data_IF_317576427905
#
_entry.id   IF_317576427905
#
_cell.length_a   1.000
_cell.length_b   1.000
_cell.length_c   1.000
_cell.angle_alpha   90.00
_cell.angle_beta   90.00
_cell.angle_gamma   90.00
#
_symmetry.space_group_name_H-M   'P 1'
#
loop_
_entity.id
_entity.type
_entity.pdbx_description
1 polymer ?
#
# COMPACT_ATOMS: atom_id res chain seq x y z
N UNK A 1 7.48 0.63 25.57
CA UNK A 1 7.42 0.60 25.11
C UNK A 1 7.21 1.60 25.09
N UNK A 2 7.65 1.55 25.43
CA UNK A 2 7.77 2.32 25.10
C UNK A 2 7.12 3.17 24.18
N UNK A 3 7.15 3.21 23.68
CA UNK A 3 7.06 3.62 22.96
C UNK A 3 6.79 3.75 22.15
N UNK A 4 5.72 3.52 22.38
CA UNK A 4 4.88 2.77 21.97
C UNK A 4 4.28 3.70 20.98
N UNK A 5 3.61 4.67 21.64
CA UNK A 5 2.95 5.45 20.14
C UNK A 5 3.70 5.57 19.00
N UNK A 6 4.74 5.68 18.96
CA UNK A 6 5.74 5.49 18.00
C UNK A 6 5.48 5.54 16.76
N UNK A 7 6.06 5.86 15.71
CA UNK A 7 5.75 5.57 14.13
C UNK A 7 6.26 3.91 14.06
N UNK A 8 5.75 3.11 13.31
CA UNK A 8 6.14 1.95 13.49
C UNK A 8 6.85 2.03 11.86
N UNK A 9 7.05 2.75 11.20
CA UNK A 9 7.77 3.05 10.15
C UNK A 9 9.60 2.92 10.54
N UNK A 10 9.53 3.56 11.88
CA UNK A 10 10.84 4.14 12.34
C UNK A 10 11.34 2.49 13.19
N UNK A 11 10.89 1.71 12.92
CA UNK A 11 11.25 0.19 13.79
C UNK A 11 11.97 -0.67 12.86
N UNK A 12 12.60 -1.75 13.52
CA UNK A 12 12.89 -2.87 13.44
C UNK A 12 11.72 -3.93 13.71
N UNK A 13 10.86 -4.96 13.14
CA UNK A 13 10.16 -5.26 13.43
C UNK A 13 10.03 -6.72 14.21
N UNK A 14 10.07 -7.40 14.55
CA UNK A 14 10.65 -8.53 15.60
C UNK A 14 9.84 -9.55 14.58
N UNK A 15 10.62 -10.56 14.26
CA UNK A 15 9.99 -11.32 13.14
C UNK A 15 8.60 -12.07 13.57
N UNK A 16 8.75 -12.30 14.56
CA UNK A 16 7.51 -13.16 14.84
C UNK A 16 6.29 -12.22 15.30
N UNK A 17 6.50 -10.71 15.71
CA UNK A 17 5.48 -9.23 15.65
C UNK A 17 4.88 -9.24 14.11
N UNK A 18 5.86 -9.40 13.39
CA UNK A 18 5.90 -9.11 11.75
C UNK A 18 4.94 -9.78 11.36
N UNK A 19 4.64 -11.68 11.45
CA UNK A 19 4.17 -12.26 10.79
C UNK A 19 2.73 -11.90 11.39
N UNK A 20 2.41 -11.77 12.96
CA UNK A 20 1.01 -11.84 13.53
C UNK A 20 0.36 -9.96 13.30
N UNK A 21 1.47 -8.85 12.88
CA UNK A 21 0.97 -8.01 12.29
C UNK A 21 0.18 -7.96 10.55
N UNK A 22 0.92 -8.93 10.01
CA UNK A 22 0.48 -9.17 8.80
C UNK A 22 -0.48 -9.88 8.87
N UNK A 23 -0.67 -10.82 9.27
CA UNK A 23 -2.26 -11.75 9.74
C UNK A 23 -2.95 -10.89 10.06
N UNK A 24 -2.89 -9.76 11.07
CA UNK A 24 -4.29 -8.75 11.64
C UNK A 24 -4.69 -8.14 10.32
N UNK A 25 -3.24 -7.48 9.65
CA UNK A 25 -3.83 -6.81 8.37
C UNK A 25 -4.80 -7.49 7.07
N UNK A 26 -4.53 -8.96 7.06
CA UNK A 26 -5.03 -9.51 5.88
C UNK A 26 -6.42 -9.93 6.81
N UNK A 27 -6.66 -9.69 7.88
CA UNK A 27 -8.18 -10.34 8.27
C UNK A 27 -9.31 -9.15 8.43
N UNK A 28 -8.70 -7.91 8.38
CA UNK A 28 -9.09 -6.66 8.36
C UNK A 28 -9.08 -6.01 7.02
N UNK A 29 -10.03 -6.00 6.33
CA UNK A 29 -9.65 -5.22 5.16
C UNK A 29 -9.91 -3.97 4.87
N UNK A 30 -10.50 -3.45 6.25
CA UNK A 30 -10.51 -1.73 5.83
C UNK A 30 -10.15 -1.26 7.02
N UNK A 31 -9.16 -1.87 7.92
CA UNK A 31 -8.26 -1.76 8.30
C UNK A 31 -6.60 -1.25 7.64
N UNK A 32 -6.35 -2.45 6.86
CA UNK A 32 -5.68 -2.56 5.86
C UNK A 32 -5.56 -1.33 4.97
N UNK A 33 -6.84 -1.10 4.08
CA UNK A 33 -7.32 0.21 3.52
C UNK A 33 -6.53 1.44 3.68
N UNK A 34 -6.95 1.78 5.23
CA UNK A 34 -7.20 3.21 5.95
C UNK A 34 -5.42 3.17 6.32
N UNK A 35 -4.79 1.90 6.37
CA UNK A 35 -3.39 2.31 6.81
C UNK A 35 -2.76 2.49 5.16
N UNK A 36 -3.23 2.12 4.19
CA UNK A 36 -2.48 2.38 3.12
C UNK A 36 -2.64 3.84 2.43
N UNK A 37 -3.64 3.97 2.36
CA UNK A 37 -4.47 5.03 2.42
C UNK A 37 -3.94 6.47 2.83
N UNK A 38 -3.20 6.44 4.26
CA UNK A 38 -2.60 7.42 5.04
C UNK A 38 -0.67 7.35 4.74
N UNK A 39 -0.17 6.29 3.45
CA UNK A 39 0.78 6.61 2.96
C UNK A 39 0.24 7.71 1.88
N UNK A 40 1.41 8.61 2.01
CA UNK A 40 1.88 9.74 0.90
C UNK A 40 2.86 9.52 -0.06
N UNK A 41 2.93 10.17 -1.05
CA UNK A 41 3.31 9.89 -2.68
C UNK A 41 4.39 11.34 -1.63
N UNK A 42 5.99 10.69 -2.73
CA UNK A 42 6.93 11.84 -2.30
C UNK A 42 6.89 12.72 -3.37
N UNK A 43 6.41 12.50 -4.69
CA UNK A 43 5.75 13.59 -5.55
C UNK A 43 4.65 13.75 -5.35
N UNK A 44 4.51 15.51 -5.24
CA UNK A 44 3.20 16.17 -4.89
C UNK A 44 2.64 16.08 -6.08
N UNK A 45 2.53 16.13 -7.41
CA UNK A 45 2.12 15.86 -8.27
C UNK A 45 0.75 14.23 -8.22
N UNK A 46 1.88 13.48 -7.80
CA UNK A 46 1.42 12.33 -7.52
C UNK A 46 0.86 12.49 -6.48
N UNK A 47 1.26 12.78 -5.57
CA UNK A 47 0.25 12.92 -4.38
C UNK A 47 -1.35 13.00 -4.63
N UNK A 48 -1.61 14.66 -5.77
CA UNK A 48 -2.74 14.77 -5.95
C UNK A 48 -3.62 14.20 -6.32
N UNK A 49 -2.95 13.47 -7.52
CA UNK A 49 -3.37 12.08 -8.47
C UNK A 49 -3.91 11.05 -7.14
N UNK A 50 -3.21 10.91 -6.36
CA UNK A 50 -3.51 9.64 -5.37
C UNK A 50 -5.04 9.72 -4.48
N UNK A 51 -4.62 11.45 -4.04
CA UNK A 51 -5.95 11.73 -2.83
C UNK A 51 -7.58 12.25 -3.95
N UNK A 52 -7.38 11.41 -5.28
CA UNK A 52 -8.81 11.78 -5.85
C UNK A 52 -8.86 9.91 -6.14
N UNK A 53 -7.79 8.96 -6.67
CA UNK A 53 -8.01 7.69 -6.76
C UNK A 53 -8.35 7.08 -5.52
N UNK A 54 -7.97 7.67 -4.20
CA UNK A 54 -8.45 7.38 -2.98
C UNK A 54 -9.97 7.16 -2.53
N UNK A 55 -10.29 8.28 -2.82
CA UNK A 55 -11.65 8.68 -2.77
C UNK A 55 -12.50 7.38 -3.91
N UNK A 56 -11.99 7.31 -4.80
CA UNK A 56 -13.19 5.91 -5.39
C UNK A 56 -13.02 4.97 -4.79
N UNK A 57 -11.21 4.78 -4.23
CA UNK A 57 -11.14 2.80 -3.72
C UNK A 57 -11.97 2.93 -2.70
N UNK A 58 -12.63 4.59 -2.20
CA UNK A 58 -13.24 4.22 -0.79
C UNK A 58 -14.87 3.84 -1.27
N UNK A 59 -15.36 4.44 -2.50
CA UNK A 59 -16.49 3.96 -2.75
C UNK A 59 -16.65 3.14 -3.45
N UNK A 60 -15.28 2.31 -3.51
CA UNK A 60 -15.04 0.78 -4.70
C UNK A 60 -15.63 1.22 -5.99
N UNK A 61 -15.24 2.17 -6.14
CA UNK A 61 -15.43 2.37 -8.06
C UNK A 61 -13.60 2.31 -8.24
N UNK A 62 -13.62 0.81 -8.88
CA UNK A 62 -12.52 0.43 -9.03
C UNK A 62 -11.91 1.13 -10.08
N UNK A 63 -13.10 0.66 -11.47
CA UNK A 63 -12.50 1.32 -12.74
C UNK A 63 -11.86 3.14 -12.59
N UNK A 64 -12.34 3.62 -12.09
CA UNK A 64 -12.37 5.21 -12.38
C UNK A 64 -11.23 5.62 -11.41
N UNK A 65 -10.99 4.71 -10.07
CA UNK A 65 -9.71 4.54 -9.31
C UNK A 65 -8.35 3.72 -10.28
N UNK A 66 -8.77 2.89 -11.00
CA UNK A 66 -7.51 2.33 -11.15
C UNK A 66 -6.65 3.76 -12.56
N UNK A 67 -7.74 4.00 -13.47
CA UNK A 67 -7.45 5.21 -14.35
C UNK A 67 -6.65 6.10 -13.46
N UNK A 68 -6.87 6.65 -12.67
CA UNK A 68 -6.16 7.58 -11.61
C UNK A 68 -4.76 6.92 -11.27
N UNK A 69 -5.12 6.00 -10.80
CA UNK A 69 -3.42 5.16 -10.48
C UNK A 69 -2.93 4.94 -11.81
N UNK A 70 -2.98 4.35 -12.99
CA UNK A 70 -2.55 4.48 -14.17
C UNK A 70 -2.23 5.87 -14.65
N UNK A 71 -2.69 6.91 -14.29
CA UNK A 71 -1.95 8.17 -14.64
C UNK A 71 -1.00 8.58 -13.79
N UNK A 72 -0.94 8.37 -12.33
CA UNK A 72 0.12 8.60 -11.61
C UNK A 72 1.31 7.14 -11.79
N UNK A 73 1.17 6.15 -11.99
CA UNK A 73 2.32 5.52 -12.62
C UNK A 73 2.82 5.87 -14.14
N UNK A 74 2.36 6.47 -14.72
CA UNK A 74 2.85 6.77 -15.90
C UNK A 74 3.83 8.17 -15.31
N UNK A 75 3.37 9.02 -14.61
CA UNK A 75 4.42 9.62 -13.69
C UNK A 75 5.78 9.53 -13.42
N UNK A 76 5.59 8.33 -12.21
CA UNK A 76 6.39 7.88 -11.61
C UNK A 76 6.18 6.61 -11.49
N UNK A 77 7.51 5.13 -11.61
CA UNK A 77 7.41 4.44 -10.77
C UNK A 77 8.18 4.30 -9.77
N UNK A 78 8.55 5.17 -8.81
CA UNK A 78 9.48 4.82 -8.36
C UNK A 78 8.92 4.97 -6.64
N UNK A 79 7.73 5.29 -6.54
CA UNK A 79 6.95 5.63 -5.19
C UNK A 79 6.18 4.66 -4.83
N UNK A 80 6.70 4.22 -3.36
CA UNK A 80 5.76 3.44 -2.53
C UNK A 80 4.49 2.83 -2.45
N UNK A 81 3.99 4.07 -2.09
CA UNK A 81 2.02 4.69 -2.47
C UNK A 81 1.93 3.96 -3.30
N UNK A 82 2.12 4.39 -4.66
CA UNK A 82 1.42 4.02 -5.50
C UNK A 82 1.28 2.64 -5.90
N UNK A 83 2.58 2.02 -5.81
CA UNK A 83 2.60 0.52 -5.73
C UNK A 83 1.71 -0.24 -4.43
N UNK A 84 1.15 0.42 -3.35
CA UNK A 84 0.66 -0.06 -2.34
C UNK A 84 -0.97 -0.18 -2.80
N UNK A 85 -1.43 1.18 -3.56
CA UNK A 85 -2.98 1.28 -4.27
C UNK A 85 -2.92 0.67 -5.15
N UNK A 86 -1.60 0.20 -5.75
CA UNK A 86 -2.31 -0.38 -6.94
C UNK A 86 -2.23 -1.87 -6.93
N UNK A 87 -1.85 -2.97 -5.78
CA UNK A 87 -1.71 -4.19 -5.07
C UNK A 87 -2.65 -3.82 -4.56
N UNK A 88 -3.44 -3.46 -3.72
CA UNK A 88 -4.68 -3.20 -2.76
C UNK A 88 -5.86 -3.35 -4.11
N UNK A 89 -5.89 -2.44 -5.08
CA UNK A 89 -6.90 -2.06 -5.98
C UNK A 89 -6.87 -3.60 -6.70
N UNK A 90 -5.93 -4.12 -7.03
CA UNK A 90 -6.11 -5.26 -8.38
C UNK A 90 -6.42 -6.28 -7.25
N UNK A 91 -6.10 -6.25 -5.84
CA UNK A 91 -6.52 -7.25 -4.93
C UNK A 91 -8.17 -7.34 -4.93
N UNK A 92 -8.56 -5.89 -4.50
CA UNK A 92 -9.71 -5.59 -4.25
C UNK A 92 -10.63 -6.54 -5.64
N UNK A 93 -10.15 -6.56 -6.57
CA UNK A 93 -11.15 -6.70 -7.86
C UNK A 93 -10.82 -8.49 -8.22
N UNK A 94 -10.36 -8.55 -7.15
CA UNK A 94 -9.44 -10.60 -7.27
C UNK A 94 -8.42 -10.75 -8.13
N UNK A 95 -7.66 -9.96 -8.89
CA UNK A 95 -6.69 -10.00 -9.84
C UNK A 95 -5.68 -10.02 -9.01
N UNK A 96 -5.54 -11.49 -8.52
CA UNK A 96 -4.52 -11.93 -6.77
C UNK A 96 -2.57 -11.78 -7.71
N UNK A 97 -2.70 -12.10 -8.85
CA UNK A 97 -0.90 -12.11 -9.70
C UNK A 97 -0.76 -11.03 -9.61
N UNK A 98 -2.19 -9.98 -10.46
CA UNK A 98 -1.08 -8.71 -10.63
C UNK A 98 -0.69 -7.76 -8.85
N UNK A 99 -2.40 -7.97 -8.39
CA UNK A 99 -1.85 -7.56 -6.63
C UNK A 99 -0.38 -7.61 -6.52
N UNK A 100 -0.08 -8.84 -7.01
CA UNK A 100 0.98 -9.54 -5.99
C UNK A 100 2.36 -9.26 -6.93
N UNK A 101 2.29 -9.06 -8.57
CA UNK A 101 3.15 -8.44 -8.98
C UNK A 101 3.77 -6.83 -8.24
N UNK A 102 2.70 -5.97 -8.48
CA UNK A 102 3.05 -4.96 -7.88
C UNK A 102 3.10 -4.90 -6.48
N UNK A 103 2.68 -5.52 -5.42
CA UNK A 103 3.42 -5.75 -4.33
C UNK A 103 5.12 -6.13 -4.61
N UNK A 104 5.33 -6.95 -5.18
CA UNK A 104 6.73 -7.43 -5.00
C UNK A 104 7.47 -6.19 -5.66
N UNK A 105 7.12 -5.57 -7.06
CA UNK A 105 7.97 -4.34 -7.73
C UNK A 105 7.62 -3.44 -6.50
N UNK A 106 7.05 -3.45 -5.83
CA UNK A 106 7.18 -1.52 -4.75
C UNK A 106 8.33 -2.28 -3.36
N UNK A 107 8.59 -3.79 -3.32
CA UNK A 107 9.28 -3.90 -1.92
C UNK A 107 10.69 -4.13 -2.65
N UNK A 108 11.04 -3.72 -4.51
CA UNK A 108 12.22 -3.83 -4.71
C UNK A 108 12.81 -2.18 -4.68
N UNK A 109 11.95 -1.42 -4.68
CA UNK A 109 11.95 0.02 -4.53
C UNK A 109 13.16 0.42 -3.27
N UNK A 110 14.23 1.33 -3.48
CA UNK A 110 15.14 1.61 -2.34
C UNK A 110 14.98 2.20 -1.33
N UNK A 111 13.59 3.16 -1.30
CA UNK A 111 13.15 4.55 -0.45
C UNK A 111 12.32 4.11 0.58
N UNK A 112 11.81 3.00 0.48
CA UNK A 112 10.52 2.26 1.31
C UNK A 112 10.45 2.55 3.16
N UNK A 113 9.71 2.91 3.28
CA UNK A 113 9.67 2.41 4.66
C UNK A 113 9.70 1.06 5.54
N UNK A 114 10.12 0.62 6.32
CA UNK A 114 9.65 -0.84 6.64
C UNK A 114 7.99 -0.77 6.99
N UNK A 115 7.43 0.11 7.34
CA UNK A 115 5.41 0.19 7.47
C UNK A 115 5.10 -0.23 5.94
N UNK A 116 5.70 0.69 4.39
CA UNK A 116 5.58 0.51 3.43
C UNK A 116 6.02 -1.05 3.25
N UNK A 117 6.97 -1.51 3.49
CA UNK A 117 7.36 -2.73 3.78
C UNK A 117 6.47 -3.65 3.97
N UNK A 118 5.96 -3.62 5.24
CA UNK A 118 5.12 -4.63 5.74
C UNK A 118 3.78 -4.47 5.52
N UNK A 119 3.19 -3.37 4.69
CA UNK A 119 2.00 -3.29 3.78
C UNK A 119 1.97 -4.44 2.66
N UNK A 120 3.29 -3.96 1.57
CA UNK A 120 2.89 -4.45 0.54
C UNK A 120 3.43 -6.01 0.71
N UNK A 121 3.67 -6.64 2.19
CA UNK A 121 4.03 -8.01 2.13
C UNK A 121 2.67 -8.46 2.66
N UNK A 122 1.41 -7.78 2.65
CA UNK A 122 0.18 -8.66 2.61
C UNK A 122 -0.11 -9.04 1.27
N UNK A 123 0.44 -8.33 -0.10
CA UNK A 123 -0.30 -9.09 -0.95
C UNK A 123 0.27 -10.07 -0.94
N UNK A 124 1.95 -10.67 -0.66
CA UNK A 124 2.44 -11.62 -1.19
C UNK A 124 2.10 -12.86 0.00
N UNK A 125 1.50 -12.62 1.01
CA UNK A 125 0.65 -13.90 1.30
C UNK A 125 -0.52 -14.15 0.96
N UNK A 126 -1.09 -14.06 0.66
CA UNK A 126 -2.48 -14.98 -0.80
C UNK A 126 -1.83 -15.53 -1.47
#
# INVERSE_FOLDING_TARGET
STDNGRNISDFTIPVNNFSKTVELLISDENFLEDEILKINAQNPSVQRIIKSADDYLRQKNYIVANSELERAFRITKMDGALYLRLAHLRFKQGLLKESESFAYKGLLLPNISSWERLLLNVYLKN
#
